data_IF_477587754389
#
_entry.id   IF_477587754389
#
_cell.length_a   1.000
_cell.length_b   1.000
_cell.length_c   1.000
_cell.angle_alpha   90.00
_cell.angle_beta   90.00
_cell.angle_gamma   90.00
#
_symmetry.space_group_name_H-M   'P 1'
#
loop_
_entity.id
_entity.type
_entity.pdbx_description
1 polymer ?
#
# COMPACT_ATOMS: atom_id res chain seq x y z
N UNK A 1 10.79 44.41 17.61
CA UNK A 1 11.01 43.97 16.55
C UNK A 1 10.87 42.82 16.13
N UNK A 2 9.61 42.84 15.96
CA UNK A 2 9.27 41.27 15.49
C UNK A 2 9.36 40.69 13.74
N UNK A 3 10.15 39.80 14.05
CA UNK A 3 10.63 39.06 12.49
C UNK A 3 9.71 37.92 12.47
N UNK A 4 8.39 37.92 11.78
CA UNK A 4 7.77 37.16 11.25
C UNK A 4 8.14 35.87 11.37
N UNK A 5 7.66 34.52 11.71
CA UNK A 5 8.07 32.94 11.16
C UNK A 5 7.77 32.85 9.82
N UNK A 6 8.72 33.16 8.85
CA UNK A 6 8.91 32.31 7.59
C UNK A 6 9.08 30.78 7.66
N UNK A 7 8.78 29.81 8.31
CA UNK A 7 8.67 28.79 7.82
C UNK A 7 7.28 28.45 7.65
N UNK A 8 6.69 28.22 6.68
CA UNK A 8 5.86 27.57 5.89
C UNK A 8 6.74 26.52 5.04
N UNK A 9 6.66 25.69 5.96
CA UNK A 9 7.45 24.27 5.34
C UNK A 9 5.84 23.57 4.54
N UNK A 10 6.54 24.11 3.50
CA UNK A 10 5.62 23.21 2.48
C UNK A 10 5.45 22.17 2.51
N UNK A 11 4.70 21.06 3.14
CA UNK A 11 4.95 19.86 3.42
C UNK A 11 3.94 19.78 2.14
N UNK A 12 4.37 19.17 1.13
CA UNK A 12 3.75 18.10 0.01
C UNK A 12 3.13 16.84 0.19
N UNK A 13 1.58 17.35 0.58
CA UNK A 13 0.98 16.25 1.73
C UNK A 13 1.23 14.92 0.58
N UNK A 14 1.99 14.18 1.71
CA UNK A 14 1.73 12.31 1.21
C UNK A 14 0.39 11.83 1.11
N UNK A 15 0.23 10.79 -0.22
CA UNK A 15 -0.78 9.78 0.14
C UNK A 15 -0.33 8.36 0.25
N UNK A 16 -0.94 7.99 0.69
CA UNK A 16 -0.80 6.26 1.37
C UNK A 16 -1.66 5.64 0.46
N UNK A 17 -1.31 4.20 0.29
CA UNK A 17 -2.12 3.61 -0.98
C UNK A 17 -2.31 2.13 0.11
N UNK A 18 -3.28 2.15 0.87
CA UNK A 18 -3.82 0.34 1.14
C UNK A 18 -4.50 -0.68 0.33
N UNK A 19 -4.09 -1.95 0.23
CA UNK A 19 -4.88 -2.89 -0.01
C UNK A 19 -6.32 -3.18 1.39
N UNK A 20 -7.56 -3.11 1.21
CA UNK A 20 -8.48 -3.66 2.26
C UNK A 20 -9.45 -4.88 2.05
N UNK A 21 -8.91 -5.86 2.84
CA UNK A 21 -9.79 -7.25 2.39
C UNK A 21 -10.62 -6.85 4.12
N UNK A 22 -11.88 -6.53 2.39
CA UNK A 22 -13.47 -6.74 3.16
C UNK A 22 -14.29 -7.99 2.78
N UNK A 23 -13.57 -9.01 2.14
CA UNK A 23 -14.16 -10.44 2.10
C UNK A 23 -14.19 -10.89 3.15
N UNK A 24 -15.29 -12.01 2.83
CA UNK A 24 -15.07 -13.01 3.92
C UNK A 24 -14.15 -14.12 4.26
N UNK A 25 -13.06 -14.15 3.46
CA UNK A 25 -11.87 -14.73 3.65
C UNK A 25 -10.31 -14.31 3.63
N UNK A 26 -9.42 -15.08 4.10
CA UNK A 26 -8.38 -14.51 3.56
C UNK A 26 -7.69 -14.02 2.19
N UNK A 27 -6.96 -13.46 2.05
CA UNK A 27 -6.61 -13.08 0.78
C UNK A 27 -4.85 -12.71 1.02
N UNK A 28 -4.54 -13.12 0.17
CA UNK A 28 -3.06 -13.28 -0.45
C UNK A 28 -2.46 -12.24 -1.53
N UNK A 29 -1.50 -11.17 -0.91
CA UNK A 29 -1.01 -9.95 -1.41
C UNK A 29 0.43 -10.73 -1.74
N UNK A 30 0.66 -10.84 -3.46
CA UNK A 30 2.15 -11.57 -4.03
C UNK A 30 2.40 -10.19 -4.81
N UNK A 31 3.97 -9.54 -4.37
CA UNK A 31 4.49 -8.49 -4.82
C UNK A 31 6.00 -9.06 -5.34
N UNK A 32 6.56 -8.17 -6.37
CA UNK A 32 7.89 -8.68 -6.74
C UNK A 32 9.33 -7.97 -6.31
N UNK A 33 8.48 -7.37 -4.79
CA UNK A 33 9.86 -7.01 -3.81
C UNK A 33 8.51 -6.49 -2.42
N UNK A 34 10.11 -6.20 -1.35
CA UNK A 34 8.84 -6.57 -0.21
C UNK A 34 8.18 -5.11 -0.25
N UNK A 35 6.93 -5.10 0.27
CA UNK A 35 6.35 -3.40 0.68
C UNK A 35 7.13 -2.86 1.77
N UNK A 36 7.72 -3.44 2.60
CA UNK A 36 8.66 -2.56 3.82
C UNK A 36 9.99 -2.43 3.08
N UNK A 37 10.47 -2.52 1.66
CA UNK A 37 11.12 -1.53 1.07
C UNK A 37 10.86 -0.58 0.46
N UNK A 38 9.58 0.13 0.23
CA UNK A 38 9.14 0.81 0.02
C UNK A 38 8.31 2.10 0.85
N UNK A 39 8.67 1.32 2.58
CA UNK A 39 8.66 2.24 3.27
C UNK A 39 10.23 3.41 3.66
N UNK A 40 9.39 4.17 4.50
CA UNK A 40 10.74 5.67 4.40
C UNK A 40 11.08 5.18 6.05
N UNK A 41 10.32 4.65 6.95
CA UNK A 41 10.58 3.90 8.17
C UNK A 41 10.96 2.04 8.03
N UNK A 42 12.02 1.76 8.55
CA UNK A 42 11.71 0.70 8.94
C UNK A 42 11.67 -0.17 10.06
N UNK A 43 11.51 0.79 10.91
CA UNK A 43 11.35 0.21 12.11
C UNK A 43 9.68 1.23 12.16
N UNK A 44 8.68 0.48 13.18
CA UNK A 44 7.24 1.14 14.12
C UNK A 44 6.18 0.13 13.55
N UNK A 45 4.55 0.64 14.53
CA UNK A 45 3.81 -0.01 14.15
C UNK A 45 3.50 -0.52 12.87
N UNK A 46 3.34 0.64 11.68
CA UNK A 46 3.24 0.14 10.58
C UNK A 46 3.85 -0.95 9.83
N UNK A 47 5.26 -0.63 9.92
CA UNK A 47 6.36 -1.85 9.33
C UNK A 47 6.42 -3.03 10.25
N UNK A 48 6.03 -3.29 11.88
CA UNK A 48 5.89 -4.28 12.78
C UNK A 48 4.84 -4.68 12.17
N UNK A 49 3.28 -4.57 11.57
CA UNK A 49 2.25 -5.03 11.08
C UNK A 49 2.83 -5.67 9.71
N UNK A 50 3.17 -4.84 8.76
CA UNK A 50 3.54 -6.05 7.40
C UNK A 50 4.43 -6.65 7.33
N UNK A 51 5.54 -7.43 8.65
CA UNK A 51 6.50 -7.81 8.88
C UNK A 51 5.31 -9.25 9.43
N UNK A 52 4.73 -8.96 10.35
CA UNK A 52 3.60 -9.64 10.97
C UNK A 52 2.75 -10.61 9.88
N UNK A 53 2.74 -10.20 8.94
CA UNK A 53 1.64 -10.61 8.17
C UNK A 53 2.61 -11.46 6.73
N UNK A 54 3.71 -11.36 6.35
CA UNK A 54 4.61 -11.76 5.51
C UNK A 54 4.58 -13.25 6.22
N UNK A 55 4.30 -14.19 5.45
CA UNK A 55 4.07 -15.72 4.84
C UNK A 55 5.33 -16.64 4.79
N UNK A 56 5.94 -16.27 3.80
CA UNK A 56 7.49 -16.34 3.48
C UNK A 56 7.92 -15.96 2.28
N UNK A 57 9.07 -15.62 1.68
CA UNK A 57 9.74 -15.18 0.52
C UNK A 57 9.25 -16.63 -0.17
N UNK A 58 8.00 -16.49 -1.66
CA UNK A 58 8.41 -17.62 -2.84
C UNK A 58 9.44 -16.95 -3.57
N UNK A 59 10.86 -17.26 -3.14
CA UNK A 59 11.40 -17.49 -4.50
C UNK A 59 12.38 -15.82 -4.56
N UNK A 60 11.45 -15.22 -5.56
CA UNK A 60 12.00 -13.68 -6.27
C UNK A 60 10.60 -13.28 -5.94
N UNK A 61 9.67 -13.50 -5.19
CA UNK A 61 8.15 -12.70 -4.66
C UNK A 61 8.13 -12.59 -3.26
N UNK A 62 7.50 -11.59 -3.04
CA UNK A 62 6.96 -11.99 -1.24
C UNK A 62 5.59 -11.62 -1.51
N UNK A 63 4.84 -12.25 -0.35
CA UNK A 63 3.49 -12.83 -0.17
C UNK A 63 3.49 -12.54 1.44
N UNK A 64 2.17 -11.86 1.41
CA UNK A 64 1.36 -11.16 2.51
C UNK A 64 -0.13 -12.01 2.41
N UNK A 65 -0.09 -12.10 4.04
CA UNK A 65 -1.69 -12.82 4.44
C UNK A 65 -2.49 -11.34 4.81
N UNK A 66 -3.54 -11.05 4.59
CA UNK A 66 -4.55 -10.28 4.42
C UNK A 66 -5.47 -10.95 5.06
N UNK A 67 -5.61 -10.63 6.60
CA UNK A 67 -6.99 -11.32 7.11
C UNK A 67 -8.10 -10.90 6.87
N UNK A 68 -9.56 -11.12 6.98
CA UNK A 68 -11.00 -10.72 6.85
C UNK A 68 -11.09 -9.27 7.89
N UNK A 69 -11.29 -8.05 6.97
CA UNK A 69 -11.42 -6.75 7.72
C UNK A 69 -10.26 -6.10 8.24
N UNK A 70 -8.98 -6.67 7.70
CA UNK A 70 -7.60 -5.99 7.20
C UNK A 70 -7.70 -5.19 6.31
N UNK A 71 -6.24 -4.24 6.61
CA UNK A 71 -6.08 -3.39 5.68
C UNK A 71 -4.16 -3.86 5.97
N UNK A 72 -3.74 -3.74 4.53
CA UNK A 72 -1.86 -3.25 4.83
C UNK A 72 -1.85 -2.77 3.40
N UNK A 73 -0.69 -1.59 4.00
CA UNK A 73 -0.06 -0.68 3.50
C UNK A 73 0.60 -1.45 2.13
N UNK A 74 0.72 -0.51 0.83
CA UNK A 74 1.03 -1.22 -0.20
C UNK A 74 2.18 -0.18 -0.84
N UNK A 75 2.21 1.08 -0.77
CA UNK A 75 3.15 2.13 -0.65
C UNK A 75 2.05 3.41 0.24
N UNK A 76 3.35 4.25 -0.31
CA UNK A 76 3.07 5.59 0.12
C UNK A 76 4.16 6.85 -0.84
N UNK A 77 3.73 8.09 -1.33
CA UNK A 77 4.54 9.28 -1.93
C UNK A 77 4.19 10.15 -1.80
N UNK A 78 4.35 11.18 -2.49
CA UNK A 78 4.13 12.83 -2.43
C UNK A 78 3.88 13.07 -3.59
N UNK A 79 2.59 14.22 -3.24
CA UNK A 79 1.83 14.66 -4.21
C UNK A 79 0.03 13.96 -4.12
N UNK A 80 -0.35 13.40 -5.63
CA UNK A 80 -1.07 12.70 -5.80
C UNK A 80 -1.05 11.30 -6.43
N UNK A 81 -1.85 10.35 -6.15
CA UNK A 81 -2.04 8.56 -7.06
C UNK A 81 -1.86 9.03 -8.53
N UNK A 82 -0.90 8.61 -8.83
CA UNK A 82 -0.01 8.68 -10.42
C UNK A 82 0.64 7.10 -10.59
N UNK A 83 -0.26 6.37 -12.08
CA UNK A 83 0.56 5.11 -11.84
C UNK A 83 2.19 5.53 -12.32
N UNK A 84 2.78 5.88 -12.48
CA UNK A 84 3.88 6.60 -12.65
C UNK A 84 5.11 6.01 -11.55
N UNK A 85 4.18 6.29 -10.23
CA UNK A 85 4.63 6.60 -8.91
C UNK A 85 4.72 4.72 -8.46
N UNK A 86 4.02 3.92 -9.17
CA UNK A 86 3.35 2.55 -8.50
C UNK A 86 5.25 2.07 -8.89
N UNK A 87 5.27 1.41 -7.23
CA UNK A 87 6.84 1.23 -7.35
C UNK A 87 6.84 -0.56 -7.97
N UNK A 88 5.79 -1.17 -8.16
CA UNK A 88 5.49 -2.27 -8.51
C UNK A 88 5.88 -3.09 -9.87
N UNK A 89 5.99 -4.24 -10.30
CA UNK A 89 5.90 -4.37 -11.97
C UNK A 89 4.11 -4.40 -12.29
N UNK A 90 3.66 -4.98 -10.95
CA UNK A 90 1.99 -6.19 -10.31
C UNK A 90 1.73 -6.39 -9.29
N UNK A 91 1.55 -5.93 -8.44
CA UNK A 91 0.75 -6.48 -7.55
C UNK A 91 -0.29 -7.64 -7.55
N UNK A 92 -0.41 -8.91 -7.52
CA UNK A 92 -1.30 -9.92 -7.30
C UNK A 92 -2.45 -10.19 -6.21
N UNK A 93 -3.78 -10.33 -6.34
CA UNK A 93 -4.34 -10.69 -4.72
C UNK A 93 -4.77 -11.84 -5.68
N UNK A 94 -4.24 -13.13 -4.52
CA UNK A 94 -4.84 -14.36 -4.70
C UNK A 94 -6.13 -14.36 -3.61
N UNK A 95 -7.31 -15.17 -4.05
CA UNK A 95 -7.94 -15.30 -3.81
C UNK A 95 -8.54 -16.62 -3.94
N UNK A 96 -9.29 -17.45 -2.88
CA UNK A 96 -9.66 -19.26 -3.28
C UNK A 96 -9.51 -19.56 -4.91
N UNK A 97 -10.46 -18.75 -5.26
CA UNK A 97 -10.96 -18.99 -7.10
C UNK A 97 -10.24 -18.13 -8.11
N UNK A 98 -9.87 -17.11 -7.70
CA UNK A 98 -9.13 -16.00 -8.82
C UNK A 98 -8.13 -15.38 -8.17
N UNK A 99 -7.65 -14.60 -8.89
CA UNK A 99 -6.38 -13.87 -8.75
C UNK A 99 -6.53 -11.87 -9.43
N UNK A 100 -6.69 -11.27 -8.60
CA UNK A 100 -6.75 -9.75 -9.19
C UNK A 100 -5.34 -9.15 -9.71
N UNK A 101 -5.17 -9.07 -10.55
CA UNK A 101 -3.88 -8.41 -11.37
C UNK A 101 -3.89 -7.14 -11.05
N UNK A 102 -3.50 -5.85 -10.17
CA UNK A 102 -2.76 -4.62 -10.29
C UNK A 102 -1.49 -4.39 -10.69
N UNK A 103 -1.23 -3.27 -12.21
CA UNK A 103 -0.23 -2.75 -12.33
C UNK A 103 -0.01 -1.33 -12.75
N UNK A 104 0.21 -0.84 -13.34
CA UNK A 104 0.23 0.71 -13.59
C UNK A 104 -1.06 1.20 -14.28
N UNK A 105 -1.55 0.29 -15.69
CA UNK A 105 -2.33 0.38 -16.17
C UNK A 105 -3.31 0.84 -15.71
N UNK A 106 -4.32 -0.09 -14.19
CA UNK A 106 -5.00 0.06 -13.95
C UNK A 106 -5.58 0.77 -12.32
N UNK A 107 -4.27 0.69 -12.05
CA UNK A 107 -4.23 0.94 -10.48
C UNK A 107 -4.90 2.08 -10.30
N UNK A 108 -5.49 3.20 -10.66
CA UNK A 108 -6.48 4.24 -10.94
C UNK A 108 -7.83 3.68 -10.54
N UNK A 109 -8.14 2.74 -11.45
CA UNK A 109 -9.76 2.31 -11.44
C UNK A 109 -10.10 1.46 -10.63
N UNK A 110 -8.43 0.85 -9.63
CA UNK A 110 -9.17 0.27 -8.55
C UNK A 110 -9.04 1.07 -7.13
N UNK A 111 -9.08 1.90 -7.01
CA UNK A 111 -8.39 3.52 -5.96
C UNK A 111 -9.86 3.77 -5.74
N UNK A 112 -9.97 3.83 -4.29
CA UNK A 112 -11.03 4.34 -3.75
C UNK A 112 -10.48 5.96 -2.67
N UNK A 113 -10.85 6.72 -3.28
CA UNK A 113 -10.62 7.88 -2.05
C UNK A 113 -11.15 7.52 -0.66
N UNK A 114 -10.19 7.85 0.94
CA UNK A 114 -10.65 7.51 1.82
C UNK A 114 -10.68 9.07 2.97
N UNK A 115 -10.38 8.84 3.70
CA UNK A 115 -10.13 10.40 4.48
C UNK A 115 -8.54 10.64 4.56
N UNK A 116 -7.88 11.86 4.94
CA UNK A 116 -6.56 12.08 4.66
C UNK A 116 -5.79 11.55 3.92
N UNK A 117 -5.27 11.82 2.68
CA UNK A 117 -4.81 11.31 1.51
C UNK A 117 -4.43 9.47 1.75
N UNK A 118 -5.57 9.17 1.74
CA UNK A 118 -5.43 8.02 1.79
C UNK A 118 -6.59 7.34 1.21
N UNK A 119 -5.98 6.08 0.32
CA UNK A 119 -6.03 5.65 -1.07
C UNK A 119 -6.52 3.89 -0.77
N UNK A 120 -7.47 3.36 -1.36
CA UNK A 120 -7.77 1.97 -0.82
C UNK A 120 -8.43 0.80 -2.42
N UNK A 121 -7.52 0.25 -2.01
CA UNK A 121 -7.56 -1.13 -3.08
C UNK A 121 -8.74 -2.08 -2.79
N UNK A 122 -10.13 -1.87 -2.47
CA UNK A 122 -11.07 -2.58 -1.72
C UNK A 122 -11.12 -4.44 -2.40
N UNK A 123 -10.96 -5.09 -1.59
CA UNK A 123 -11.32 -6.61 -2.34
C UNK A 123 -12.42 -7.17 -0.97
N UNK A 124 -13.55 -7.17 -2.47
CA UNK A 124 -15.07 -8.02 -1.84
C UNK A 124 -14.79 -9.34 -1.96
#
# INVERSE_FOLDING_TARGET
MILLLGLLASCDPGYVIYVANRSQNNVYLETDHAIESSLVSKKGPAYDSIVSKKVNPLRAKELYRLSKNQNILLFSNLGVPNPNYFPYKSVKIIKDSDTIKIDKSNLMQKLTKGKNSSYYININ
#
